data_IF_026832856744
#
_entry.id   IF_026832856744
#
_cell.length_a   1.000
_cell.length_b   1.000
_cell.length_c   1.000
_cell.angle_alpha   90.00
_cell.angle_beta   90.00
_cell.angle_gamma   90.00
#
_symmetry.space_group_name_H-M   'P 1'
#
loop_
_entity.id
_entity.type
_entity.pdbx_description
1 polymer ?
#
# COMPACT_ATOMS: atom_id res chain seq x y z
N UNK A 1 -6.76 -15.79 -17.35
CA UNK A 1 -6.65 -16.93 -17.20
C UNK A 1 -7.22 -17.63 -15.71
N UNK A 2 -8.51 -18.57 -16.17
CA UNK A 2 -8.70 -19.52 -15.33
C UNK A 2 -8.67 -20.53 -15.49
N UNK A 3 -7.78 -20.84 -13.94
CA UNK A 3 -7.47 -22.65 -13.87
C UNK A 3 -8.74 -23.37 -14.05
N UNK A 4 -8.02 -24.59 -14.89
CA UNK A 4 -9.45 -25.55 -15.50
C UNK A 4 -10.14 -25.80 -13.90
N UNK A 5 -11.25 -26.69 -13.40
CA UNK A 5 -11.92 -27.04 -12.21
C UNK A 5 -11.39 -28.34 -11.59
N UNK A 6 -11.07 -28.35 -10.56
CA UNK A 6 -9.98 -29.00 -9.85
C UNK A 6 -10.80 -29.57 -8.81
N UNK A 7 -11.44 -30.77 -9.34
CA UNK A 7 -12.86 -31.99 -8.47
C UNK A 7 -11.94 -32.11 -7.20
N UNK A 8 -10.43 -31.96 -7.41
CA UNK A 8 -9.88 -32.50 -5.79
C UNK A 8 -8.73 -31.60 -5.43
N UNK A 9 -8.80 -30.52 -4.60
CA UNK A 9 -7.81 -29.61 -4.65
C UNK A 9 -6.61 -30.55 -4.05
N UNK A 10 -5.46 -30.01 -4.20
CA UNK A 10 -4.32 -30.03 -3.93
C UNK A 10 -4.25 -29.90 -2.59
N UNK A 11 -3.77 -30.75 -1.41
CA UNK A 11 -3.39 -30.15 -0.31
C UNK A 11 -2.60 -29.07 0.16
N UNK A 12 -2.79 -27.99 0.84
CA UNK A 12 -2.16 -26.94 1.11
C UNK A 12 -0.19 -27.38 1.48
N UNK A 13 -0.12 -28.75 1.86
CA UNK A 13 0.66 -28.84 2.20
C UNK A 13 2.07 -29.22 1.21
N UNK A 14 1.35 -29.64 0.03
CA UNK A 14 2.32 -30.28 -1.59
C UNK A 14 1.83 -29.16 -2.56
N UNK A 15 2.97 -29.02 -3.43
CA UNK A 15 3.37 -27.93 -4.70
C UNK A 15 2.12 -28.46 -5.65
N UNK A 16 1.08 -26.91 -5.54
CA UNK A 16 0.10 -27.00 -6.73
C UNK A 16 0.49 -26.32 -7.96
N UNK A 17 0.58 -27.15 -9.15
CA UNK A 17 0.52 -27.04 -10.52
C UNK A 17 -0.52 -25.51 -11.00
N UNK A 18 -1.09 -25.39 -10.29
CA UNK A 18 -1.87 -23.71 -10.11
C UNK A 18 -1.02 -22.84 -9.43
N UNK A 19 -0.59 -23.06 -8.69
CA UNK A 19 0.39 -21.83 -7.53
C UNK A 19 1.92 -21.35 -8.53
N UNK A 20 2.05 -20.42 -8.22
CA UNK A 20 3.40 -19.75 -8.98
C UNK A 20 4.10 -19.48 -7.42
N UNK A 21 5.10 -20.37 -7.87
CA UNK A 21 6.53 -20.28 -6.54
C UNK A 21 7.28 -19.09 -6.52
N UNK A 22 6.95 -18.59 -7.92
CA UNK A 22 8.05 -16.98 -8.30
C UNK A 22 7.50 -16.06 -7.28
N UNK A 23 6.34 -15.83 -6.91
CA UNK A 23 5.96 -14.75 -6.00
C UNK A 23 5.17 -15.29 -5.14
N UNK A 24 5.36 -14.85 -3.95
CA UNK A 24 5.06 -15.40 -2.36
C UNK A 24 3.52 -14.51 -2.61
N UNK A 25 2.46 -14.58 -2.16
CA UNK A 25 1.15 -14.73 -1.75
C UNK A 25 1.21 -12.56 -1.17
N UNK A 26 2.15 -12.85 -0.05
CA UNK A 26 2.14 -11.25 0.70
C UNK A 26 2.32 -10.38 -0.57
N UNK A 27 2.57 -10.65 -1.62
CA UNK A 27 2.91 -9.59 -2.61
C UNK A 27 1.74 -9.06 -2.90
N UNK A 28 0.33 -10.05 -3.28
CA UNK A 28 -0.87 -9.72 -3.74
C UNK A 28 -1.59 -8.63 -2.19
N UNK A 29 -0.99 -8.65 -1.70
CA UNK A 29 -1.53 -7.48 -0.13
C UNK A 29 -1.08 -6.62 -0.44
N UNK A 30 0.13 -6.39 -0.56
CA UNK A 30 1.47 -5.32 -0.58
C UNK A 30 0.75 -4.55 -1.90
N UNK A 31 0.72 -4.80 -2.85
CA UNK A 31 0.19 -4.59 -4.17
C UNK A 31 -1.52 -3.98 -3.77
N UNK A 32 -1.84 -4.06 -2.98
CA UNK A 32 -3.88 -3.71 -2.72
C UNK A 32 -3.13 -2.77 -1.86
N UNK A 33 -2.26 -2.82 -0.85
CA UNK A 33 -2.27 -1.98 0.75
C UNK A 33 -1.64 -0.35 -0.63
N UNK A 34 -0.78 -0.27 -1.35
CA UNK A 34 0.06 0.24 -2.72
C UNK A 34 -1.13 1.15 -3.66
N UNK A 35 -2.25 -0.02 -3.99
CA UNK A 35 -2.99 0.68 -4.74
C UNK A 35 -3.81 1.74 -4.02
N UNK A 36 -4.32 1.05 -2.77
CA UNK A 36 -5.09 2.02 -1.83
C UNK A 36 -4.38 3.12 -1.61
N UNK A 37 -3.17 3.47 -1.87
CA UNK A 37 -2.14 4.67 -1.31
C UNK A 37 -2.10 5.45 -2.91
N UNK A 38 -2.23 4.66 -4.03
CA UNK A 38 -2.29 5.49 -5.35
C UNK A 38 -3.90 5.91 -5.67
N UNK A 39 -4.83 5.44 -5.64
CA UNK A 39 -6.15 5.29 -6.16
C UNK A 39 -6.65 5.38 -5.11
N UNK A 40 -8.02 6.73 -5.15
CA UNK A 40 -8.89 6.85 -3.88
C UNK A 40 -10.29 7.55 -4.85
N UNK A 41 -11.07 6.94 -5.75
CA UNK A 41 -12.20 7.20 -5.93
C UNK A 41 -13.31 7.18 -5.05
N UNK A 42 -13.80 8.33 -4.23
CA UNK A 42 -14.59 8.02 -3.22
C UNK A 42 -16.16 8.00 -3.79
N UNK A 43 -16.56 7.91 -5.35
CA UNK A 43 -17.48 7.83 -6.26
C UNK A 43 -17.50 6.97 -7.19
N UNK A 44 -16.85 5.81 -7.01
CA UNK A 44 -16.94 4.35 -7.77
C UNK A 44 -18.31 3.63 -7.53
N UNK A 45 -19.41 3.88 -8.03
CA UNK A 45 -20.61 2.86 -8.41
C UNK A 45 -20.00 1.90 -9.65
N UNK A 46 -20.19 0.56 -9.13
CA UNK A 46 -19.62 -0.52 -10.18
C UNK A 46 -20.83 -0.56 -11.21
N UNK A 47 -21.77 0.35 -10.53
CA UNK A 47 -22.84 0.11 -11.40
C UNK A 47 -23.56 1.40 -12.18
N UNK A 48 -22.78 2.71 -12.44
CA UNK A 48 -23.14 3.46 -13.04
C UNK A 48 -22.03 3.11 -13.81
N UNK A 49 -22.46 3.35 -15.51
CA UNK A 49 -21.51 4.31 -16.40
C UNK A 49 -20.56 5.40 -16.04
N UNK A 50 -19.51 5.01 -15.58
CA UNK A 50 -18.65 6.17 -14.89
C UNK A 50 -17.86 6.95 -16.25
N UNK A 51 -18.50 8.15 -16.20
CA UNK A 51 -18.10 9.60 -17.72
C UNK A 51 -16.24 9.30 -17.49
N UNK A 52 -15.47 8.81 -17.85
CA UNK A 52 -13.96 8.80 -17.63
C UNK A 52 -13.39 10.33 -17.69
N UNK A 53 -13.80 11.52 -17.80
CA UNK A 53 -13.41 12.63 -17.63
C UNK A 53 -14.26 13.16 -16.29
N UNK A 54 -15.17 12.44 -15.63
CA UNK A 54 -15.27 13.19 -14.58
C UNK A 54 -14.79 12.54 -13.05
N UNK A 55 -13.67 11.83 -13.09
CA UNK A 55 -12.91 11.33 -12.37
C UNK A 55 -11.99 12.48 -11.59
N UNK A 56 -12.52 13.16 -10.70
CA UNK A 56 -11.70 14.46 -9.90
C UNK A 56 -11.34 13.44 -8.53
N UNK A 57 -10.13 12.91 -9.10
CA UNK A 57 -9.26 11.91 -8.19
C UNK A 57 -8.98 12.92 -6.86
N UNK A 58 -9.57 12.63 -5.90
CA UNK A 58 -9.37 13.58 -4.11
C UNK A 58 -7.76 13.20 -3.34
N UNK A 59 -7.24 12.80 -4.06
CA UNK A 59 -5.61 12.48 -4.01
C UNK A 59 -4.43 12.70 -4.71
N UNK A 60 -3.07 13.09 -4.12
CA UNK A 60 -2.58 13.60 -5.00
C UNK A 60 -1.56 12.05 -5.37
N UNK A 61 -1.66 12.35 -6.65
CA UNK A 61 -1.14 10.60 -7.45
C UNK A 61 0.05 10.52 -7.62
N UNK A 62 0.79 10.74 -6.22
CA UNK A 62 1.85 10.16 -5.79
C UNK A 62 1.98 9.29 -4.39
N UNK A 63 3.23 8.37 -4.40
CA UNK A 63 3.29 7.28 -3.35
C UNK A 63 3.56 8.42 -2.21
N UNK A 64 2.99 8.85 -1.02
CA UNK A 64 2.60 9.77 -0.25
C UNK A 64 2.67 9.04 1.51
N UNK A 65 2.00 8.14 1.47
CA UNK A 65 1.29 7.27 2.18
C UNK A 65 -0.03 8.04 2.68
N UNK A 66 -0.77 8.62 2.31
CA UNK A 66 -2.31 9.89 2.22
C UNK A 66 -3.25 8.25 3.33
N UNK A 67 -2.90 7.44 2.55
CA UNK A 67 -3.60 6.00 3.37
C UNK A 67 -3.56 5.55 4.27
N UNK A 68 -2.41 6.01 5.07
CA UNK A 68 -1.64 6.49 6.56
C UNK A 68 -1.81 7.30 7.05
N UNK A 69 -1.50 8.63 6.60
CA UNK A 69 -1.34 9.66 7.15
C UNK A 69 -2.96 10.61 6.94
N UNK A 70 -3.16 10.37 6.16
CA UNK A 70 -4.92 11.10 5.43
C UNK A 70 -4.26 12.73 5.66
N UNK A 71 -5.09 13.59 5.89
CA UNK A 71 -5.46 15.21 5.71
C UNK A 71 -3.59 15.90 6.80
N UNK A 72 -2.97 14.56 7.71
CA UNK A 72 -2.12 15.12 8.45
C UNK A 72 -3.02 15.45 10.17
N UNK A 73 -1.92 15.51 11.15
CA UNK A 73 -2.62 15.74 12.55
C UNK A 73 -3.17 17.09 12.77
N UNK A 74 -2.64 17.84 11.86
CA UNK A 74 -4.30 19.28 12.13
C UNK A 74 -5.50 19.08 12.28
N UNK A 75 -5.47 17.57 10.55
CA UNK A 75 -7.16 18.45 10.34
C UNK A 75 -7.77 16.51 11.10
N UNK A 76 -6.96 16.19 10.97
CA UNK A 76 -7.31 14.88 11.71
C UNK A 76 -6.76 14.26 12.63
N UNK A 77 -7.14 15.25 13.88
CA UNK A 77 -6.09 15.01 15.12
C UNK A 77 -6.43 13.84 15.58
N UNK A 78 -7.31 13.23 15.47
CA UNK A 78 -8.32 11.85 16.12
C UNK A 78 -7.35 10.37 15.55
N UNK A 79 -6.30 10.67 14.39
CA UNK A 79 -5.29 9.52 13.53
C UNK A 79 -4.10 9.53 14.63
N UNK A 80 -3.77 10.51 15.41
CA UNK A 80 -2.61 10.73 16.27
C UNK A 80 -2.47 10.56 17.54
N UNK A 81 -1.40 10.60 18.38
CA UNK A 81 -0.99 11.01 19.82
C UNK A 81 -1.15 12.02 19.94
N UNK A 82 -1.35 12.42 21.33
CA UNK A 82 -1.59 13.94 21.74
C UNK A 82 -0.15 14.85 21.50
N UNK A 83 1.12 14.48 21.06
CA UNK A 83 2.34 15.28 20.79
C UNK A 83 1.83 15.63 19.07
N UNK A 84 0.79 15.12 18.38
CA UNK A 84 0.94 15.27 16.95
C UNK A 84 1.96 14.50 16.34
N UNK A 85 3.13 13.89 16.69
CA UNK A 85 4.41 13.15 16.16
C UNK A 85 3.96 11.86 16.22
N UNK A 86 3.42 11.42 16.83
CA UNK A 86 3.00 9.73 16.83
C UNK A 86 1.82 9.40 16.55
N UNK A 87 1.33 7.95 15.72
CA UNK A 87 0.47 7.50 14.89
C UNK A 87 -0.35 7.03 16.27
N UNK A 88 -1.53 6.88 16.38
CA UNK A 88 -2.25 5.83 17.41
C UNK A 88 -2.09 4.67 17.11
N UNK A 89 -2.21 3.50 18.40
CA UNK A 89 -1.91 1.84 17.83
C UNK A 89 -2.90 1.09 18.87
N UNK A 90 -3.16 0.78 17.83
CA UNK A 90 -4.48 -0.67 18.51
C UNK A 90 -4.63 -1.18 19.43
N UNK A 91 -4.30 -2.57 20.09
CA UNK A 91 -4.25 -3.19 20.87
C UNK A 91 -3.02 -4.27 20.92
N UNK A 92 -2.43 -4.50 21.84
CA UNK A 92 -1.69 -5.90 21.78
C UNK A 92 -2.23 -7.00 21.21
N UNK A 93 -1.20 -7.53 19.68
CA UNK A 93 -1.73 -9.15 19.33
C UNK A 93 -1.24 -9.79 19.66
N UNK A 94 -1.69 -11.06 19.95
CA UNK A 94 -1.15 -12.50 20.43
C UNK A 94 -1.25 -13.11 19.23
N UNK A 95 -0.36 -14.49 19.66
CA UNK A 95 -0.10 -15.60 18.59
C UNK A 95 1.16 -15.17 17.20
N UNK A 96 1.78 -13.71 17.71
CA UNK A 96 2.97 -13.73 16.93
C UNK A 96 3.98 -14.02 18.06
N UNK A 97 5.22 -14.94 18.02
CA UNK A 97 5.58 -15.24 19.16
C UNK A 97 7.29 -15.02 18.77
N UNK A 98 7.57 -14.25 17.76
CA UNK A 98 8.57 -13.51 17.12
C UNK A 98 8.29 -11.86 16.61
N UNK A 99 7.10 -11.67 17.48
CA UNK A 99 7.18 -10.36 17.26
C UNK A 99 5.97 -9.44 19.13
N UNK A 100 6.47 -10.32 19.97
CA UNK A 100 5.80 -9.46 21.02
C UNK A 100 5.01 -8.18 21.27
N UNK A 101 5.78 -7.40 20.53
CA UNK A 101 5.28 -5.96 20.35
C UNK A 101 4.52 -5.41 18.92
N UNK A 102 3.89 -6.81 18.91
CA UNK A 102 2.71 -6.67 17.51
C UNK A 102 1.64 -5.86 18.52
N UNK A 103 1.29 -4.97 16.89
CA UNK A 103 -0.08 -4.03 17.82
C UNK A 103 -0.95 -4.34 16.25
N UNK A 104 -2.65 -4.39 16.65
CA UNK A 104 -3.76 -3.75 15.88
C UNK A 104 -3.50 -2.59 15.13
N UNK A 105 -4.59 -2.32 14.41
CA UNK A 105 -4.73 -0.89 14.32
C UNK A 105 -6.07 -0.08 15.12
N UNK A 106 -5.58 0.94 14.99
CA UNK A 106 -6.58 1.61 16.29
C UNK A 106 -7.96 1.58 15.98
N UNK A 107 -9.18 1.00 16.91
CA UNK A 107 -10.57 1.01 17.14
C UNK A 107 -11.36 2.06 17.72
N UNK A 108 -12.36 2.17 16.86
CA UNK A 108 -13.28 2.84 17.94
C UNK A 108 -13.82 2.05 19.26
N UNK A 109 -14.34 2.90 20.40
CA UNK A 109 -15.35 2.05 20.51
C UNK A 109 -17.12 1.46 20.27
N UNK A 110 -17.09 0.79 20.02
CA UNK A 110 -18.63 0.75 19.40
C UNK A 110 -19.64 0.72 20.56
N UNK A 111 -20.99 1.20 20.18
CA UNK A 111 -21.90 1.29 20.57
C UNK A 111 -22.74 0.21 20.87
N UNK A 112 -23.16 -0.35 22.08
CA UNK A 112 -24.30 -1.54 22.29
C UNK A 112 -23.51 -2.79 21.50
N UNK A 113 -24.12 -3.26 20.65
CA UNK A 113 -23.36 -5.00 20.13
C UNK A 113 -22.95 -4.26 18.55
N UNK A 114 -22.45 -3.31 18.17
CA UNK A 114 -21.75 -3.32 16.75
C UNK A 114 -20.48 -3.53 17.00
N UNK A 115 -19.81 -3.56 16.24
CA UNK A 115 -18.46 -3.73 15.61
C UNK A 115 -17.66 -2.69 15.71
N UNK A 116 -16.41 -2.59 16.15
CA UNK A 116 -15.46 -1.68 16.37
C UNK A 116 -15.08 -1.81 15.04
N UNK A 117 -15.02 -0.27 14.87
CA UNK A 117 -14.10 -0.03 13.40
C UNK A 117 -13.38 0.87 13.24
N UNK A 118 -12.15 0.71 12.29
CA UNK A 118 -10.89 0.81 12.15
C UNK A 118 -10.23 1.90 12.10
N UNK A 119 -9.88 3.19 12.52
CA UNK A 119 -9.48 4.50 12.88
C UNK A 119 -8.67 4.98 11.35
N UNK A 120 -9.14 4.70 10.15
CA UNK A 120 -7.74 4.86 9.66
C UNK A 120 -7.79 6.05 8.67
N UNK A 121 -6.32 6.41 8.29
CA UNK A 121 -6.76 7.48 6.80
C UNK A 121 -7.42 6.76 5.37
N UNK A 122 -7.34 5.69 5.45
CA UNK A 122 -7.97 5.25 4.33
C UNK A 122 -8.96 3.89 5.03
N UNK A 123 -10.38 3.65 4.88
CA UNK A 123 -10.92 2.75 5.53
C UNK A 123 -10.46 1.67 4.62
N UNK A 124 -10.49 1.59 3.48
CA UNK A 124 -10.27 0.13 2.77
C UNK A 124 -8.60 -0.55 3.67
N UNK A 125 -7.71 -0.26 3.95
CA UNK A 125 -6.85 -1.13 4.86
C UNK A 125 -7.19 -1.41 6.17
N UNK A 126 -8.73 -1.96 6.20
CA UNK A 126 -8.89 -2.96 7.30
C UNK A 126 -10.11 -4.02 6.43
N UNK A 127 -10.00 -3.86 5.27
CA UNK A 127 -11.16 -5.10 4.74
C UNK A 127 -10.41 -6.64 4.64
N UNK A 128 -9.31 -6.95 4.90
CA UNK A 128 -8.53 -7.83 5.53
C UNK A 128 -7.73 -7.90 5.97
N UNK A 129 -7.24 -9.01 6.91
CA UNK A 129 -6.22 -8.77 8.26
C UNK A 129 -4.88 -8.84 7.65
N UNK A 130 -4.59 -9.01 6.95
CA UNK A 130 -2.92 -9.16 6.22
C UNK A 130 -3.11 -7.99 5.93
N UNK A 131 -3.72 -6.57 4.85
CA UNK A 131 -3.91 -5.35 4.89
C UNK A 131 -3.83 -4.36 6.55
N UNK A 132 -4.64 -5.06 7.43
CA UNK A 132 -5.15 -4.21 8.57
C UNK A 132 -3.01 -4.30 9.15
N UNK A 133 -2.82 -5.67 9.14
CA UNK A 133 -1.87 -5.80 9.67
C UNK A 133 -0.39 -5.17 9.07
N UNK A 134 -0.43 -4.98 7.85
CA UNK A 134 0.54 -4.50 7.40
C UNK A 134 0.33 -2.34 7.46
N UNK A 135 -0.84 -2.07 7.66
CA UNK A 135 -1.09 -0.96 8.03
C UNK A 135 -0.45 -0.30 9.32
N UNK A 136 -0.91 -1.64 10.70
CA UNK A 136 -0.34 -1.49 11.69
C UNK A 136 0.92 -1.62 11.94
N UNK A 137 1.90 -2.03 10.71
CA UNK A 137 3.59 -2.30 10.55
C UNK A 137 4.10 -1.05 10.82
N UNK A 138 3.41 -0.27 9.56
CA UNK A 138 3.69 1.35 8.79
C UNK A 138 3.34 2.44 9.75
N UNK A 139 2.42 2.17 10.78
CA UNK A 139 1.95 2.65 12.41
C UNK A 139 3.11 2.61 13.16
N UNK A 140 3.57 1.36 13.30
CA UNK A 140 4.51 1.26 14.14
C UNK A 140 5.86 1.44 13.69
N UNK A 141 6.45 1.78 12.62
CA UNK A 141 7.76 2.14 12.18
C UNK A 141 7.84 3.60 12.03
N UNK A 142 6.28 4.00 11.40
CA UNK A 142 6.33 5.53 11.60
C UNK A 142 6.78 5.98 12.81
N UNK A 143 6.20 5.35 14.33
CA UNK A 143 6.36 5.64 15.36
C UNK A 143 7.91 5.40 15.97
N UNK A 144 8.21 4.11 15.54
CA UNK A 144 9.68 3.76 15.76
C UNK A 144 10.76 5.15 15.22
N UNK A 145 10.19 5.32 14.07
CA UNK A 145 11.35 6.39 12.95
C UNK A 145 11.29 7.81 14.09
N UNK A 146 9.96 7.90 14.24
CA UNK A 146 9.83 9.27 15.37
C UNK A 146 11.13 9.20 16.69
N UNK A 147 10.59 8.27 17.41
CA UNK A 147 11.77 8.02 18.62
C UNK A 147 13.12 7.80 18.08
N UNK A 148 13.49 7.41 16.71
CA UNK A 148 14.78 6.93 16.00
C UNK A 148 15.19 8.54 15.98
N UNK A 149 14.85 9.21 15.26
CA UNK A 149 14.94 10.27 14.66
C UNK A 149 15.79 11.37 15.33
N UNK A 150 14.25 11.82 16.49
CA UNK A 150 14.13 12.01 17.63
C UNK A 150 13.73 13.51 16.64
N UNK A 151 13.04 13.42 15.70
CA UNK A 151 11.92 14.24 14.77
C UNK A 151 11.15 15.05 15.98
N UNK A 152 11.34 16.64 15.75
CA UNK A 152 10.59 17.38 16.38
C UNK A 152 9.61 18.47 15.64
N UNK A 153 9.52 17.78 14.00
CA UNK A 153 8.36 18.10 13.56
C UNK A 153 7.61 16.59 12.86
N UNK A 154 6.50 16.90 12.63
CA UNK A 154 5.63 15.79 12.31
C UNK A 154 6.45 15.21 10.50
N UNK A 155 6.68 16.24 9.45
CA UNK A 155 7.26 16.24 8.52
C UNK A 155 8.44 15.53 8.39
N UNK A 156 9.39 15.68 9.30
CA UNK A 156 10.93 14.79 9.31
C UNK A 156 10.40 13.26 9.43
N UNK A 157 9.44 13.33 9.95
CA UNK A 157 9.19 11.53 10.08
C UNK A 157 8.46 11.17 9.25
N UNK A 158 7.73 11.44 8.66
CA UNK A 158 6.46 11.08 7.44
C UNK A 158 7.61 11.46 6.07
N UNK A 159 8.95 11.85 6.16
CA UNK A 159 9.80 12.32 4.78
C UNK A 159 10.28 10.65 4.93
N UNK A 160 11.17 10.17 5.92
CA UNK A 160 11.51 9.23 6.51
C UNK A 160 11.31 8.12 5.70
N UNK A 161 9.60 7.85 6.37
CA UNK A 161 9.27 6.82 5.92
C UNK A 161 8.71 6.56 4.77
N UNK A 162 7.96 7.46 3.91
CA UNK A 162 7.77 7.74 2.85
C UNK A 162 8.89 7.28 1.94
N UNK A 163 10.06 7.99 2.07
CA UNK A 163 11.19 7.41 1.07
C UNK A 163 11.67 6.14 1.27
N UNK A 164 11.32 5.64 2.24
CA UNK A 164 11.45 3.63 2.40
C UNK A 164 10.59 3.02 2.37
N UNK A 165 9.45 3.70 2.08
CA UNK A 165 8.12 2.86 1.52
C UNK A 165 8.00 3.02 -0.04
N UNK A 166 8.42 4.16 -0.63
CA UNK A 166 8.93 4.69 -1.89
C UNK A 166 9.96 3.39 -2.72
N UNK A 167 11.02 3.60 -1.64
CA UNK A 167 12.19 2.79 -1.68
C UNK A 167 11.89 1.15 -2.22
N UNK A 168 10.90 0.28 -0.99
CA UNK A 168 10.54 -1.37 -1.01
C UNK A 168 9.53 -0.77 -2.46
N UNK A 169 8.58 0.08 -2.66
CA UNK A 169 7.41 -0.15 -4.21
C UNK A 169 8.80 0.05 -5.51
N UNK A 170 9.80 0.68 -5.26
CA UNK A 170 10.81 0.87 -6.68
C UNK A 170 11.38 -0.62 -6.76
N UNK A 171 12.18 -1.02 -5.68
CA UNK A 171 13.48 -1.77 -5.75
C UNK A 171 12.78 -3.36 -5.27
N UNK A 172 11.89 -3.72 -4.83
CA UNK A 172 11.29 -4.79 -3.98
C UNK A 172 10.17 -5.31 -5.18
N UNK A 173 8.84 -4.33 -4.44
CA UNK A 173 7.43 -4.33 -5.55
C UNK A 173 7.63 -4.53 -6.70
N UNK A 174 7.95 -3.37 -7.27
CA UNK A 174 7.69 -3.60 -8.74
C UNK A 174 8.79 -4.28 -9.62
N UNK A 175 9.78 -4.41 -9.12
CA UNK A 175 11.03 -5.32 -9.36
C UNK A 175 10.33 -6.71 -9.66
N UNK A 176 9.63 -7.35 -8.10
CA UNK A 176 9.09 -8.76 -8.42
C UNK A 176 8.19 -8.75 -8.96
N UNK A 177 7.35 -7.60 -8.92
CA UNK A 177 6.12 -8.46 -10.34
C UNK A 177 6.43 -8.23 -11.77
N UNK A 178 7.25 -7.40 -12.11
CA UNK A 178 7.40 -7.09 -13.32
C UNK A 178 8.80 -7.89 -13.74
N UNK A 179 9.74 -8.18 -13.26
CA UNK A 179 10.74 -9.29 -13.21
C UNK A 179 11.44 -8.03 -13.69
N UNK A 180 13.14 -8.32 -13.20
CA UNK A 180 14.37 -7.86 -12.91
C UNK A 180 14.31 -7.48 -14.73
N UNK A 181 14.19 -7.99 -15.84
CA UNK A 181 14.80 -7.57 -17.16
C UNK A 181 14.13 -6.14 -17.23
N UNK A 182 12.59 -6.50 -17.49
CA UNK A 182 11.84 -5.36 -17.50
C UNK A 182 12.41 -4.07 -16.73
N UNK A 183 12.34 -4.68 -15.23
CA UNK A 183 12.70 -3.50 -14.26
C UNK A 183 14.06 -2.67 -14.70
N UNK A 184 15.16 -3.41 -15.39
CA UNK A 184 16.41 -2.92 -15.62
C UNK A 184 16.13 -2.40 -17.03
N UNK A 185 15.30 -2.32 -17.68
CA UNK A 185 14.98 -2.08 -18.68
C UNK A 185 14.13 -0.39 -18.64
N UNK A 186 13.23 -0.23 -17.48
CA UNK A 186 12.74 0.99 -17.74
C UNK A 186 13.46 1.45 -16.34
N UNK A 187 14.14 1.38 -15.90
CA UNK A 187 14.99 2.03 -14.41
C UNK A 187 16.35 1.83 -14.73
N UNK A 188 17.03 2.27 -15.36
CA UNK A 188 18.39 2.14 -15.91
C UNK A 188 19.53 2.41 -14.86
N UNK A 189 18.74 4.06 -14.01
CA UNK A 189 19.72 4.25 -13.07
C UNK A 189 19.76 3.66 -12.21
N UNK A 190 19.01 2.79 -11.11
CA UNK A 190 18.67 1.79 -10.50
C UNK A 190 18.85 0.79 -10.87
N UNK A 191 19.37 0.46 -11.80
CA UNK A 191 20.21 -0.94 -12.16
C UNK A 191 21.45 -0.77 -12.42
N UNK A 192 21.66 0.54 -12.81
CA UNK A 192 23.50 0.91 -13.08
C UNK A 192 24.28 1.45 -11.52
N UNK A 193 22.85 1.68 -10.61
CA UNK A 193 23.82 2.71 -9.64
C UNK A 193 24.20 4.23 -9.96
N UNK A 194 23.25 4.60 -10.59
CA UNK A 194 23.50 6.27 -11.49
C UNK A 194 22.49 6.99 -11.23
N UNK A 195 22.36 8.03 -10.68
CA UNK A 195 22.13 9.14 -10.78
C UNK A 195 20.39 9.30 -12.44
N UNK A 196 19.45 9.50 -11.63
CA UNK A 196 18.26 9.62 -12.69
C UNK A 196 18.19 10.93 -13.41
N UNK A 197 19.24 11.30 -13.13
CA UNK A 197 19.59 12.68 -14.24
C UNK A 197 21.04 12.24 -15.16
N UNK A 198 21.75 10.85 -15.14
CA UNK A 198 22.67 10.21 -15.90
C UNK A 198 21.94 9.08 -17.09
N UNK A 199 21.46 8.37 -16.44
CA UNK A 199 20.20 7.34 -16.79
C UNK A 199 18.88 7.24 -16.54
N UNK A 200 18.05 8.19 -17.11
CA UNK A 200 16.80 8.86 -17.22
C UNK A 200 15.96 7.42 -17.56
N UNK A 201 14.65 7.29 -16.49
CA UNK A 201 13.71 6.43 -16.91
C UNK A 201 12.82 5.93 -18.22
N UNK A 202 12.96 5.18 -18.65
CA UNK A 202 12.36 4.69 -19.78
C UNK A 202 10.70 4.74 -20.49
N UNK A 203 10.19 5.85 -19.81
CA UNK A 203 8.75 6.08 -19.55
C UNK A 203 8.19 5.81 -20.91
N UNK A 204 7.71 5.49 -21.52
CA UNK A 204 6.53 5.36 -22.88
C UNK A 204 5.04 5.71 -22.37
N UNK A 205 4.53 6.55 -21.99
CA UNK A 205 3.74 7.10 -22.00
C UNK A 205 2.73 7.17 -22.80
N UNK A 206 1.75 6.27 -23.46
CA UNK A 206 0.86 6.22 -24.02
C UNK A 206 0.36 7.07 -24.44
N UNK A 207 -0.07 8.08 -25.01
CA UNK A 207 -1.17 9.47 -25.02
C UNK A 207 -2.57 8.86 -25.21
N UNK A 208 -3.30 9.03 -24.66
CA UNK A 208 -4.71 8.34 -24.77
C UNK A 208 -5.57 9.36 -25.71
N UNK A 209 -4.76 9.71 -27.14
CA UNK A 209 -5.19 10.43 -27.89
C UNK A 209 -6.06 9.22 -29.11
N UNK A 210 -5.96 7.70 -29.25
CA UNK A 210 -6.15 7.01 -30.11
C UNK A 210 -7.61 6.48 -29.26
N UNK A 211 -6.96 5.52 -28.50
CA UNK A 211 -7.76 4.51 -27.94
C UNK A 211 -8.63 4.77 -27.01
N UNK A 212 -9.09 5.75 -26.22
CA UNK A 212 -10.73 6.16 -25.41
C UNK A 212 -10.68 5.57 -24.32
N UNK A 213 -9.68 5.43 -23.72
CA UNK A 213 -9.00 4.48 -22.30
C UNK A 213 -9.32 2.90 -22.29
N UNK A 214 -8.54 2.52 -23.33
CA UNK A 214 -9.00 0.91 -23.70
C UNK A 214 -7.06 0.63 -24.27
N UNK A 215 -6.71 -0.60 -23.19
CA UNK A 215 -5.62 -0.68 -23.47
C UNK A 215 -5.32 -1.71 -24.82
N UNK A 216 -4.44 -1.53 -25.70
CA UNK A 216 -4.54 -2.28 -26.55
C UNK A 216 -3.88 -3.68 -26.14
N UNK A 217 -4.66 -4.78 -26.47
CA UNK A 217 -4.15 -5.96 -26.61
C UNK A 217 -4.38 -6.61 -27.88
N UNK A 218 -2.95 -6.18 -28.64
CA UNK A 218 -2.93 -7.17 -29.21
C UNK A 218 -2.20 -8.37 -29.43
#
# INVERSE_FOLDING_TARGET
MTAEFEATPTPETEPDDEENPGIRAGYTYLGQFIDHDLTFDPVSSLQRENDPKALEDFRTPQFDLDNIYGRGPSDQAYLYRADGLHMLLGDSLTGADNDPNARGVPRNRPFGTEPARALLGDPRNDENVIVSQLQAAILRFHNRVVDFTGAKDFEQAQNVVRFHYQWVVLNDFLKTIVGEETWKAVLPNLAKGTTIKQDPPHLKVVKAGKWGGQMPVE
#
